data_IF_232994712435
#
_entry.id   IF_232994712435
#
_cell.length_a   1.000
_cell.length_b   1.000
_cell.length_c   1.000
_cell.angle_alpha   90.00
_cell.angle_beta   90.00
_cell.angle_gamma   90.00
#
_symmetry.space_group_name_H-M   'P 1'
#
loop_
_entity.id
_entity.type
_entity.pdbx_description
1 polymer ?
#
# COMPACT_ATOMS: atom_id res chain seq x y z
N UNK A 1 -23.27 -18.44 13.78
CA UNK A 1 -21.75 -17.86 14.17
C UNK A 1 -21.32 -17.31 13.78
N UNK A 2 -20.61 -16.04 14.39
CA UNK A 2 -20.47 -14.61 14.03
C UNK A 2 -18.81 -14.97 13.36
N UNK A 3 -18.43 -15.14 12.11
CA UNK A 3 -17.45 -15.03 11.05
C UNK A 3 -16.97 -13.62 11.48
N UNK A 4 -15.49 -13.68 12.83
CA UNK A 4 -14.94 -12.40 12.97
C UNK A 4 -14.12 -12.21 11.24
N UNK A 5 -14.23 -11.30 10.80
CA UNK A 5 -13.32 -10.97 9.82
C UNK A 5 -11.79 -10.53 10.16
N UNK A 6 -11.09 -11.49 10.06
CA UNK A 6 -9.78 -10.99 10.94
C UNK A 6 -8.90 -11.27 9.18
N UNK A 7 -8.20 -9.64 8.80
CA UNK A 7 -7.20 -9.70 7.87
C UNK A 7 -5.80 -10.55 8.15
N UNK A 8 -5.30 -11.13 6.99
CA UNK A 8 -4.31 -11.76 7.21
C UNK A 8 -2.95 -10.50 7.32
N UNK A 9 -2.27 -11.58 8.08
CA UNK A 9 -0.91 -9.90 7.83
C UNK A 9 -0.77 -9.35 6.97
N UNK A 10 -0.56 -10.10 5.66
CA UNK A 10 -0.26 -9.32 4.74
C UNK A 10 -1.27 -8.30 3.97
N UNK A 11 -2.35 -8.69 4.78
CA UNK A 11 -3.50 -7.79 4.13
C UNK A 11 -3.47 -6.72 4.63
N UNK A 12 -2.82 -7.02 6.20
CA UNK A 12 -2.86 -5.75 6.86
C UNK A 12 -1.52 -4.22 6.73
N UNK A 13 -0.88 -5.19 6.22
CA UNK A 13 0.20 -4.72 5.37
C UNK A 13 -0.32 -3.69 4.40
N UNK A 14 -0.66 -4.44 3.72
CA UNK A 14 -1.03 -3.76 2.36
C UNK A 14 -2.37 -2.89 2.41
N UNK A 15 -3.11 -3.08 3.57
CA UNK A 15 -4.18 -1.51 3.56
C UNK A 15 -3.66 -0.86 4.46
N UNK A 16 -2.26 -0.67 5.02
CA UNK A 16 -1.37 0.35 5.67
C UNK A 16 -0.69 0.88 4.96
N UNK A 17 -0.44 0.53 3.79
CA UNK A 17 0.71 1.06 2.34
C UNK A 17 -0.23 2.13 1.54
N UNK A 18 -1.05 1.41 1.01
CA UNK A 18 -2.34 2.16 0.48
C UNK A 18 -2.86 3.06 1.41
N UNK A 19 -3.09 3.08 2.06
CA UNK A 19 -3.53 4.31 3.21
C UNK A 19 -2.43 5.62 3.19
N UNK A 20 -1.03 4.74 3.38
CA UNK A 20 0.06 6.09 2.95
C UNK A 20 0.14 6.57 1.74
N UNK A 21 0.09 5.72 1.03
CA UNK A 21 -0.01 6.03 -0.60
C UNK A 21 -1.17 7.32 -1.14
N UNK A 22 -2.61 6.65 -0.24
CA UNK A 22 -3.27 7.54 -0.76
C UNK A 22 -3.48 9.05 0.15
N UNK A 23 -2.74 9.16 1.40
CA UNK A 23 -2.27 10.55 1.87
C UNK A 23 -1.36 11.03 1.03
N UNK A 24 -0.07 10.69 0.34
CA UNK A 24 0.71 11.42 -0.28
C UNK A 24 0.05 11.87 -1.75
N UNK A 25 -0.38 10.90 -2.04
CA UNK A 25 -1.73 11.38 -3.39
C UNK A 25 -2.41 12.83 -3.10
N UNK A 26 -3.32 12.69 -1.75
CA UNK A 26 -4.17 13.94 -1.28
C UNK A 26 -2.97 15.19 -1.53
N UNK A 27 -2.19 15.22 -0.51
CA UNK A 27 -1.13 15.96 -0.08
C UNK A 27 0.01 17.01 -1.14
N UNK A 28 -0.17 16.05 -2.08
CA UNK A 28 1.08 16.56 -3.19
C UNK A 28 0.04 16.29 -4.12
N UNK A 29 0.66 17.80 -5.20
CA UNK A 29 0.42 18.19 -6.43
C UNK A 29 0.79 16.89 -7.09
N UNK A 30 2.00 16.66 -7.39
CA UNK A 30 3.27 15.95 -8.08
C UNK A 30 3.82 15.01 -7.51
N UNK A 31 3.07 13.48 -7.16
CA UNK A 31 3.64 12.55 -6.26
C UNK A 31 4.68 12.01 -7.06
N UNK A 32 5.59 11.27 -7.27
CA UNK A 32 6.27 10.37 -7.98
C UNK A 32 6.78 8.87 -7.10
N UNK A 33 6.44 7.77 -7.60
CA UNK A 33 6.93 6.92 -7.09
C UNK A 33 9.18 6.86 -7.58
N UNK A 34 9.61 6.14 -6.93
CA UNK A 34 11.15 6.25 -7.14
C UNK A 34 11.25 4.70 -7.92
N UNK A 35 11.45 4.49 -8.40
CA UNK A 35 10.99 2.80 -8.99
C UNK A 35 12.83 2.25 -9.57
N UNK A 36 13.00 1.69 -8.98
CA UNK A 36 14.23 1.01 -9.10
C UNK A 36 14.29 -0.31 -9.97
N UNK A 37 13.03 -1.22 -10.12
CA UNK A 37 13.07 -2.53 -10.76
C UNK A 37 13.47 -3.49 -10.03
N UNK A 38 13.55 -2.56 -9.18
CA UNK A 38 13.77 -3.97 -7.64
C UNK A 38 12.96 -4.65 -6.87
N UNK A 39 12.80 -5.83 -5.93
CA UNK A 39 12.34 -6.63 -5.16
C UNK A 39 10.96 -5.62 -4.50
N UNK A 40 11.33 -4.25 -4.35
CA UNK A 40 10.84 -3.71 -3.51
C UNK A 40 9.59 -2.77 -4.07
N UNK A 41 10.40 -2.13 -5.09
CA UNK A 41 9.85 -1.21 -5.87
C UNK A 41 8.75 -1.90 -6.84
N UNK A 42 8.73 -3.03 -7.19
CA UNK A 42 8.08 -3.62 -7.79
C UNK A 42 6.64 -3.94 -6.96
N UNK A 43 6.80 -4.43 -6.00
CA UNK A 43 5.79 -4.69 -4.90
C UNK A 43 4.54 -3.24 -5.00
N UNK A 44 5.17 -2.36 -4.88
CA UNK A 44 4.30 -1.04 -4.92
C UNK A 44 3.70 -0.67 -6.12
N UNK A 45 3.67 -1.87 -7.37
CA UNK A 45 3.23 -1.57 -8.51
C UNK A 45 2.36 -2.70 -9.11
N UNK A 46 2.15 -3.36 -7.88
CA UNK A 46 1.87 -4.78 -8.50
C UNK A 46 0.58 -4.99 -7.95
#
# INVERSE_FOLDING_TARGET
MSTTYELSHLRVLEAEAIHIFREVAAEFERPVLLFSGGKDSIVMLR
#
